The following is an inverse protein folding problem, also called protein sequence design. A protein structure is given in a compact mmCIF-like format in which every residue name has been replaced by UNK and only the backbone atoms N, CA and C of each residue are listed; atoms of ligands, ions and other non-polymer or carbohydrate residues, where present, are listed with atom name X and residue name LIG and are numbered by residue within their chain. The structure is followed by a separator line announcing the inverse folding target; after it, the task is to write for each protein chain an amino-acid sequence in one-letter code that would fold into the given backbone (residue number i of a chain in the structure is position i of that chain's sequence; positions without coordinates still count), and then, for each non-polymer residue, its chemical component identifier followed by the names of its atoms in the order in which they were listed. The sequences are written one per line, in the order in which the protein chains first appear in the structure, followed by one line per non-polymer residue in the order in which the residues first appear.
data_IF_459835534879
#
_entry.id   IF_459835534879
#
_cell.length_a   1.000
_cell.length_b   1.000
_cell.length_c   1.000
_cell.angle_alpha   90.00
_cell.angle_beta   90.00
_cell.angle_gamma   90.00
#
_symmetry.space_group_name_H-M   'P 1'
#
loop_
_entity.id
_entity.type
_entity.pdbx_description
1 polymer ?
#
# COMPACT_ATOMS: atom_id res chain seq x y z
N UNK A 1 -14.06 -0.02 -19.91
CA UNK A 1 -14.45 0.47 -18.70
C UNK A 1 -13.17 -0.46 -17.25
N UNK A 2 -12.86 0.34 -16.54
CA UNK A 2 -11.60 -0.37 -15.87
C UNK A 2 -12.44 -0.69 -14.65
N UNK A 3 -13.91 -1.12 -14.35
CA UNK A 3 -14.52 -1.39 -13.14
C UNK A 3 -14.14 -3.20 -12.97
N UNK A 4 -13.84 -3.22 -11.87
CA UNK A 4 -13.62 -4.64 -11.41
C UNK A 4 -15.06 -5.74 -11.78
N UNK A 5 -14.50 -6.59 -12.78
CA UNK A 5 -15.80 -7.50 -12.82
C UNK A 5 -16.52 -8.04 -11.54
N UNK A 6 -16.34 -8.41 -10.77
CA UNK A 6 -17.02 -8.21 -9.16
C UNK A 6 -17.92 -7.35 -8.63
N UNK A 7 -17.14 -5.91 -8.68
CA UNK A 7 -18.16 -4.85 -8.30
C UNK A 7 -19.41 -4.58 -9.17
N UNK A 8 -19.00 -4.93 -10.71
CA UNK A 8 -20.19 -5.38 -11.90
C UNK A 8 -20.89 -6.00 -11.33
N UNK A 9 -21.12 -7.33 -11.12
CA UNK A 9 -21.61 -8.43 -10.63
C UNK A 9 -22.44 -7.78 -9.08
N UNK A 10 -21.80 -7.72 -8.24
CA UNK A 10 -22.23 -7.10 -7.33
C UNK A 10 -23.55 -5.80 -7.39
N UNK A 11 -23.66 -5.09 -8.32
CA UNK A 11 -24.07 -4.05 -8.40
C UNK A 11 -25.17 -4.88 -9.10
N UNK A 12 -25.20 -5.67 -10.31
CA UNK A 12 -26.29 -6.87 -10.75
C UNK A 12 -27.60 -7.25 -9.87
N UNK A 13 -26.84 -7.67 -8.82
CA UNK A 13 -27.48 -8.70 -7.99
C UNK A 13 -28.13 -7.48 -6.98
N UNK A 14 -27.69 -6.62 -6.27
CA UNK A 14 -28.23 -5.49 -5.74
C UNK A 14 -29.56 -4.63 -6.55
N UNK A 15 -29.12 -4.55 -7.79
CA UNK A 15 -30.35 -3.96 -8.46
C UNK A 15 -31.69 -4.93 -8.94
N UNK A 16 -31.05 -6.61 -8.85
CA UNK A 16 -32.52 -7.32 -9.31
C UNK A 16 -33.06 -7.61 -7.92
N UNK A 17 -32.50 -7.82 -6.42
CA UNK A 17 -33.08 -7.48 -5.72
C UNK A 17 -34.09 -6.76 -5.76
N UNK A 18 -33.89 -4.87 -5.95
CA UNK A 18 -34.50 -4.22 -6.04
C UNK A 18 -35.74 -4.47 -7.08
N UNK A 19 -35.10 -4.40 -7.92
CA UNK A 19 -36.55 -4.47 -9.34
C UNK A 19 -37.03 -5.42 -10.27
N UNK A 20 -36.55 -6.49 -9.59
CA UNK A 20 -37.11 -7.93 -10.33
C UNK A 20 -38.19 -8.92 -9.06
N UNK A 21 -38.98 -9.23 -9.72
CA UNK A 21 -40.51 -10.08 -9.32
C UNK A 21 -40.57 -8.98 -8.34
N UNK A 22 -40.85 -7.37 -8.32
CA UNK A 22 -41.36 -6.78 -7.29
C UNK A 22 -42.08 -5.67 -7.83
N UNK A 23 -43.23 -4.75 -7.47
CA UNK A 23 -44.13 -3.45 -8.21
C UNK A 23 -42.87 -2.26 -8.09
N UNK A 24 -42.81 -2.05 -9.50
CA UNK A 24 -42.00 -0.85 -9.70
C UNK A 24 -42.46 0.55 -9.53
N UNK A 25 -41.44 1.00 -8.49
CA UNK A 25 -41.64 2.43 -7.84
C UNK A 25 -41.61 3.28 -8.82
N UNK A 26 -42.66 4.57 -8.85
CA UNK A 26 -43.29 5.28 -9.70
C UNK A 26 -41.96 6.01 -10.52
N UNK A 27 -40.85 5.98 -9.58
CA UNK A 27 -39.43 6.92 -10.36
C UNK A 27 -38.32 5.72 -9.92
N UNK A 28 -38.31 5.18 -11.45
CA UNK A 28 -37.63 3.62 -11.33
C UNK A 28 -35.88 3.81 -11.92
N UNK A 29 -35.47 6.05 -12.28
CA UNK A 29 -34.81 6.12 -12.38
C UNK A 29 -33.86 6.29 -10.88
N UNK A 30 -34.39 7.19 -10.28
CA UNK A 30 -34.19 7.49 -9.13
C UNK A 30 -34.15 6.40 -8.08
N UNK A 31 -35.09 5.30 -8.31
CA UNK A 31 -34.45 3.93 -7.42
C UNK A 31 -33.15 2.97 -7.71
N UNK A 32 -32.98 3.01 -9.18
CA UNK A 32 -31.85 2.49 -9.58
C UNK A 32 -30.79 3.69 -9.60
N UNK A 33 -30.35 5.21 -9.22
CA UNK A 33 -29.70 5.96 -8.59
C UNK A 33 -29.21 5.63 -7.27
N UNK A 34 -30.35 5.44 -6.46
CA UNK A 34 -30.00 5.31 -4.91
C UNK A 34 -29.44 3.88 -5.16
N UNK A 35 -29.89 2.95 -5.44
CA UNK A 35 -29.20 1.65 -5.50
C UNK A 35 -28.18 1.76 -5.49
N UNK A 36 -27.39 2.44 -6.83
CA UNK A 36 -26.09 2.58 -7.20
C UNK A 36 -25.33 2.91 -6.35
N UNK A 37 -25.47 4.35 -5.52
CA UNK A 37 -25.02 5.01 -4.30
C UNK A 37 -24.99 3.94 -3.33
N UNK A 38 -25.71 3.45 -2.95
CA UNK A 38 -25.53 2.89 -1.69
C UNK A 38 -24.90 1.19 -1.74
N UNK A 39 -24.79 0.64 -3.11
CA UNK A 39 -23.92 -0.43 -2.90
C UNK A 39 -22.75 0.09 -3.05
N UNK A 40 -22.25 1.07 -3.93
CA UNK A 40 -20.87 2.10 -4.14
C UNK A 40 -20.38 2.37 -2.54
N UNK A 41 -21.64 2.70 -1.76
CA UNK A 41 -20.96 3.16 -0.11
C UNK A 41 -20.55 2.00 0.18
N UNK A 42 -21.64 0.58 0.31
CA UNK A 42 -21.75 -0.24 0.80
C UNK A 42 -19.74 -0.66 0.69
N UNK A 43 -19.46 -0.70 -0.74
CA UNK A 43 -18.17 -1.83 -1.32
C UNK A 43 -16.65 -0.94 -0.91
N UNK A 44 -17.41 0.76 -0.36
CA UNK A 44 -16.43 1.56 -0.13
C UNK A 44 -15.99 1.92 1.27
N UNK A 45 -16.80 1.19 2.19
CA UNK A 45 -16.68 1.35 3.61
C UNK A 45 -15.92 -0.13 4.33
N UNK A 46 -14.65 0.83 4.62
CA UNK A 46 -13.66 -0.27 4.74
C UNK A 46 -13.46 0.46 6.39
N UNK A 47 -13.32 -0.61 7.14
CA UNK A 47 -13.05 -0.10 8.70
C UNK A 47 -11.58 0.22 8.19
N UNK A 48 -11.53 1.63 8.74
CA UNK A 48 -10.39 2.60 8.88
C UNK A 48 -9.35 1.82 9.97
N UNK A 49 -8.21 2.00 9.99
CA UNK A 49 -6.70 1.35 10.72
C UNK A 49 -6.45 2.51 11.24
N UNK A 50 -6.37 3.11 12.63
CA UNK A 50 -5.77 4.33 13.01
C UNK A 50 -4.44 3.90 13.16
N UNK A 51 -3.37 3.99 11.81
CA UNK A 51 -2.14 4.02 12.04
C UNK A 51 -1.23 4.88 13.15
N UNK A 52 -1.79 5.94 13.43
CA UNK A 52 -1.08 6.89 14.61
C UNK A 52 -1.16 6.25 16.35
N UNK A 53 -2.16 5.66 16.50
CA UNK A 53 -2.85 5.18 17.37
C UNK A 53 -1.61 3.38 17.66
N UNK A 54 -1.35 3.12 16.36
CA UNK A 54 -0.82 1.67 16.14
C UNK A 54 0.43 1.94 16.65
N UNK A 55 1.15 2.79 15.82
CA UNK A 55 2.69 3.23 16.14
C UNK A 55 2.50 3.54 17.67
N UNK A 56 1.91 4.54 18.16
CA UNK A 56 2.01 4.97 19.98
C UNK A 56 2.01 3.58 20.91
N UNK A 57 0.75 2.36 20.58
CA UNK A 57 0.72 1.19 21.66
C UNK A 57 1.92 0.37 21.18
N UNK A 58 3.10 0.63 20.46
CA UNK A 58 3.79 -0.36 19.77
C UNK A 58 5.36 0.22 20.90
N UNK A 59 5.92 -0.51 21.34
CA UNK A 59 7.23 -0.62 22.38
C UNK A 59 8.27 -0.77 20.78
N UNK A 60 9.14 -0.01 20.93
CA UNK A 60 9.96 0.41 19.62
C UNK A 60 9.76 0.84 18.33
N UNK A 61 10.60 0.72 17.61
CA UNK A 61 10.03 1.45 15.86
C UNK A 61 9.01 0.38 15.17
N UNK A 62 8.21 0.62 14.88
CA UNK A 62 6.85 0.33 13.92
C UNK A 62 7.58 0.59 12.40
N UNK A 63 7.62 -0.93 11.94
CA UNK A 63 8.03 -1.30 10.86
C UNK A 63 6.97 -1.45 9.82
N UNK A 64 6.79 -0.54 8.72
CA UNK A 64 5.69 -0.70 7.86
C UNK A 64 6.37 -0.74 6.49
N UNK A 65 6.81 -2.33 5.73
CA UNK A 65 6.99 -2.43 4.24
C UNK A 65 5.73 -2.37 3.36
N UNK A 66 6.59 -1.21 2.23
CA UNK A 66 5.65 -1.05 1.07
C UNK A 66 6.52 -1.99 -0.40
N UNK A 67 4.80 -2.37 -0.67
CA UNK A 67 5.22 -3.27 -2.14
C UNK A 67 4.43 -3.16 -3.04
N UNK A 68 4.08 -3.36 -4.23
CA UNK A 68 3.54 -3.37 -5.64
C UNK A 68 4.08 -2.98 -7.09
N UNK A 69 3.72 -2.81 -7.92
CA UNK A 69 4.29 -2.70 -8.98
C UNK A 69 5.43 -1.91 -9.30
N UNK A 70 6.31 -1.80 -10.01
CA UNK A 70 6.85 -0.46 -10.39
C UNK A 70 6.34 0.59 -11.65
N UNK A 71 6.18 2.29 -10.55
CA UNK A 71 5.73 2.81 -11.57
C UNK A 71 4.17 3.28 -10.32
N UNK A 72 3.96 2.24 -9.51
CA UNK A 72 2.47 2.53 -9.21
C UNK A 72 2.20 3.55 -7.92
N UNK A 73 3.83 4.53 -7.53
CA UNK A 73 3.57 5.30 -6.39
C UNK A 73 4.16 5.46 -5.15
N UNK A 74 4.79 3.72 -4.76
CA UNK A 74 5.67 3.16 -3.58
C UNK A 74 6.13 4.82 -3.01
N UNK A 75 7.44 4.67 -3.51
CA UNK A 75 7.95 6.21 -3.29
C UNK A 75 7.57 7.33 -2.68
N UNK A 76 6.66 7.87 -3.78
CA UNK A 76 5.72 8.66 -3.66
C UNK A 76 4.67 8.93 -2.38
N UNK A 77 4.37 7.50 -2.15
CA UNK A 77 3.26 6.86 -1.23
C UNK A 77 4.06 7.37 0.25
N UNK A 78 5.14 6.79 0.18
CA UNK A 78 6.18 6.73 1.91
C UNK A 78 6.60 8.22 1.43
N UNK A 79 6.96 9.01 1.00
CA UNK A 79 7.02 10.79 1.05
C UNK A 79 6.09 11.34 1.40
N UNK A 80 4.97 10.99 1.30
CA UNK A 80 3.98 11.57 1.80
C UNK A 80 3.15 11.06 3.07
N UNK A 81 3.05 9.97 3.54
CA UNK A 81 2.97 9.36 4.81
C UNK A 81 4.23 9.96 5.33
N UNK A 82 5.76 9.35 5.30
CA UNK A 82 7.08 10.72 5.73
C UNK A 82 5.80 11.68 6.14
N UNK A 83 5.77 12.76 5.54
CA UNK A 83 5.28 13.96 5.79
C UNK A 83 3.86 13.95 6.71
N UNK A 84 3.15 13.03 6.78
CA UNK A 84 1.73 13.12 7.79
C UNK A 84 2.19 13.18 9.38
N UNK A 85 3.23 11.56 8.97
CA UNK A 85 3.88 11.35 10.21
C UNK A 85 4.67 12.57 11.15
N UNK A 86 5.23 13.19 10.21
CA UNK A 86 6.19 14.30 11.31
C UNK A 86 5.45 15.52 11.29
N UNK A 87 4.17 15.60 10.94
CA UNK A 87 3.40 16.85 11.43
C UNK A 87 2.27 16.21 12.48
N UNK A 88 2.80 15.05 12.89
CA UNK A 88 2.20 14.30 13.94
C UNK A 88 3.22 14.03 15.38
N UNK A 89 4.04 14.84 15.31
CA UNK A 89 5.86 14.54 15.90
C UNK A 89 6.77 13.19 15.61
N UNK A 90 6.42 12.67 14.76
CA UNK A 90 7.08 11.10 14.55
C UNK A 90 8.03 10.90 14.31
N UNK A 91 8.93 10.58 14.82
CA UNK A 91 10.26 10.14 13.29
C UNK A 91 10.48 9.16 13.07
N UNK A 92 10.88 9.61 11.54
CA UNK A 92 10.51 8.41 10.71
C UNK A 92 12.54 8.06 9.72
N UNK A 93 12.47 6.71 9.49
CA UNK A 93 13.95 6.47 8.84
C UNK A 93 13.12 5.54 7.50
N UNK A 94 13.95 5.95 6.58
CA UNK A 94 13.71 5.46 5.03
C UNK A 94 14.49 4.28 5.16
N UNK A 95 14.33 3.14 4.53
CA UNK A 95 15.40 2.05 3.65
C UNK A 95 14.80 1.84 2.18
N UNK A 96 15.89 1.73 1.91
CA UNK A 96 15.97 1.89 0.33
C UNK A 96 16.23 0.17 -0.30
N UNK A 97 15.07 -0.24 -0.37
CA UNK A 97 15.24 -1.82 -0.43
C UNK A 97 14.83 -2.48 -2.25
N UNK A 98 14.65 -1.50 -3.18
CA UNK A 98 14.86 -1.32 -4.38
C UNK A 98 16.30 -1.74 -5.03
N UNK A 99 17.09 -2.32 -4.36
CA UNK A 99 18.34 -2.38 -4.21
C UNK A 99 18.74 -2.50 -6.14
N UNK A 100 18.04 -2.92 -7.00
CA UNK A 100 18.37 -3.37 -8.20
C UNK A 100 18.15 -2.27 -9.30
N UNK A 101 17.75 -0.95 -8.75
CA UNK A 101 17.52 -0.07 -9.61
C UNK A 101 17.69 1.77 -8.82
N UNK A 102 19.37 1.92 -9.31
CA UNK A 102 19.50 3.00 -8.77
C UNK A 102 19.06 4.47 -8.55
N UNK A 103 18.27 4.73 -10.16
CA UNK A 103 17.29 5.54 -9.78
C UNK A 103 16.32 5.73 -8.65
N UNK A 104 15.68 4.62 -8.47
CA UNK A 104 14.62 4.41 -7.14
C UNK A 104 15.27 4.74 -6.03
N UNK A 105 16.51 4.41 -5.48
CA UNK A 105 17.25 4.28 -4.57
C UNK A 105 17.77 6.48 -4.61
N UNK A 106 17.98 6.80 -5.47
CA UNK A 106 18.35 8.14 -5.94
C UNK A 106 16.66 8.83 -5.54
N UNK A 107 15.72 8.46 -6.23
CA UNK A 107 14.80 9.25 -6.05
C UNK A 107 14.07 9.30 -4.56
N UNK A 108 14.58 8.01 -3.73
CA UNK A 108 14.25 7.97 -2.43
C UNK A 108 14.59 8.69 -1.22
N UNK A 109 15.82 8.50 -1.89
CA UNK A 109 16.96 10.14 -1.12
C UNK A 109 16.81 11.35 -1.56
N UNK A 110 16.18 11.45 -2.93
CA UNK A 110 15.60 12.95 -3.18
C UNK A 110 14.85 13.54 -1.80
N UNK A 111 13.87 12.42 -1.67
CA UNK A 111 12.72 12.50 -0.93
C UNK A 111 12.82 12.18 0.77
N UNK A 112 13.94 11.67 0.92
CA UNK A 112 14.35 11.61 2.22
C UNK A 112 14.96 13.23 2.93
N UNK A 113 16.03 13.53 1.73
CA UNK A 113 16.51 15.07 1.76
C UNK A 113 15.73 15.98 1.95
N UNK A 114 14.94 16.23 1.19
CA UNK A 114 13.53 17.30 1.17
C UNK A 114 12.59 17.26 2.43
N UNK A 115 12.48 15.98 2.96
CA UNK A 115 11.57 16.05 4.17
C UNK A 115 13.03 15.69 5.54
N UNK A 116 13.80 15.83 5.26
CA UNK A 116 15.00 15.94 6.47
C UNK A 116 15.14 14.96 7.37
N UNK A 117 14.24 13.66 6.60
CA UNK A 117 14.30 12.40 7.72
C UNK A 117 16.06 11.46 6.81
N UNK A 118 16.25 10.64 7.82
CA UNK A 118 17.66 9.60 7.57
C UNK A 118 17.09 8.48 6.82
N UNK A 119 17.59 8.34 5.23
CA UNK A 119 17.96 7.29 4.42
C UNK A 119 18.72 6.28 5.23
N UNK A 120 18.70 4.86 4.90
CA UNK A 120 19.41 3.41 5.02
C UNK A 120 19.07 3.09 3.77
N UNK A 121 20.66 3.27 3.07
CA UNK A 121 20.60 2.72 1.79
C UNK A 121 22.34 2.29 1.70
N UNK A 122 22.59 1.18 1.09
CA UNK A 122 23.93 0.20 0.47
C UNK A 122 24.04 0.89 -0.96
N UNK A 123 25.06 -0.06 -1.30
CA UNK A 123 25.39 -0.20 -2.99
C UNK A 123 24.72 -1.02 -3.74
N UNK A 124 24.17 -0.42 -4.77
CA UNK A 124 24.17 -1.13 -5.79
C UNK A 124 23.84 -2.38 -5.55
N UNK A 125 22.85 -3.49 -5.99
CA UNK A 125 22.79 -5.01 -6.10
C UNK A 125 22.90 -5.58 -4.97
N UNK A 126 23.16 -4.51 -3.47
CA UNK A 126 22.89 -5.16 -2.20
C UNK A 126 21.72 -5.99 -2.16
N UNK A 127 22.38 -6.90 -0.79
CA UNK A 127 20.75 -7.58 -0.22
C UNK A 127 20.06 -6.67 0.29
N UNK A 128 18.61 -6.89 -0.16
CA UNK A 128 17.49 -6.05 -0.12
C UNK A 128 17.39 -6.12 1.77
N UNK A 129 17.08 -7.50 2.27
CA UNK A 129 16.71 -7.78 3.84
C UNK A 129 18.16 -7.34 4.57
N UNK A 130 19.28 -7.15 3.92
CA UNK A 130 20.26 -6.36 4.79
C UNK A 130 20.35 -4.96 5.26
N UNK A 131 19.66 -4.41 4.26
CA UNK A 131 19.01 -2.47 4.07
C UNK A 131 17.91 -2.24 5.18
N UNK A 132 16.73 -3.46 5.12
CA UNK A 132 15.84 -3.05 6.04
C UNK A 132 16.44 -3.83 6.94
N UNK A 133 17.34 -4.34 7.60
CA UNK A 133 17.62 -4.50 8.81
C UNK A 133 18.15 -3.96 9.71
N UNK A 134 19.18 -3.31 8.72
CA UNK A 134 19.84 -2.21 9.17
C UNK A 134 19.14 -0.60 9.81
N UNK A 135 18.37 -0.36 8.96
CA UNK A 135 17.38 0.77 8.84
C UNK A 135 16.38 0.62 10.29
N UNK A 136 15.99 -0.67 10.74
CA UNK A 136 15.92 -1.02 12.01
C UNK A 136 16.64 -1.15 13.43
N UNK A 137 18.13 -1.61 12.86
CA UNK A 137 18.89 -0.72 13.81
C UNK A 137 19.30 -0.05 14.49
N UNK A 138 19.54 1.04 13.25
CA UNK A 138 19.23 2.12 13.44
C UNK A 138 18.37 2.88 14.02
N UNK A 139 16.89 2.90 14.06
CA UNK A 139 15.36 3.41 14.17
C UNK A 139 15.89 2.93 15.52
N UNK A 140 16.47 1.60 16.15
CA UNK A 140 16.09 0.98 17.37
C UNK A 140 17.31 2.07 18.32
N UNK A 141 18.74 2.00 18.04
CA UNK A 141 19.12 2.79 18.94
C UNK A 141 19.41 4.19 18.58
N UNK A 142 18.18 5.01 17.78
CA UNK A 142 18.04 6.24 17.87
C UNK A 142 17.04 6.54 18.57
N UNK A 143 16.17 5.96 19.11
CA UNK A 143 14.95 5.80 19.16
C UNK A 143 14.33 6.59 18.01
N UNK A 144 13.83 5.55 16.66
CA UNK A 144 12.81 6.36 16.07
C UNK A 144 11.74 6.08 15.98
N UNK A 145 10.59 6.07 15.76
CA UNK A 145 9.38 5.86 15.98
C UNK A 145 9.04 5.27 14.77
N UNK A 146 9.27 5.26 13.71
CA UNK A 146 8.54 4.48 11.97
C UNK A 146 10.04 4.00 11.08
N UNK A 147 10.08 3.13 10.64
CA UNK A 147 10.97 2.52 9.97
C UNK A 147 9.98 2.29 8.36
N UNK A 148 10.06 2.91 7.66
CA UNK A 148 9.29 2.61 6.06
C UNK A 148 10.24 1.94 5.19
N UNK A 149 9.96 0.83 4.81
CA UNK A 149 10.71 0.09 3.44
C UNK A 149 10.52 -0.08 2.06
N UNK A 150 11.14 0.93 1.28
CA UNK A 150 10.63 0.82 -0.31
C UNK A 150 11.19 -0.34 -0.72
N UNK A 151 10.52 -1.22 -1.46
CA UNK A 151 10.57 -2.29 -2.00
C UNK A 151 10.72 -2.55 -3.44
N UNK A 152 11.71 -3.41 -4.41
CA UNK A 152 11.44 -3.39 -5.72
C UNK A 152 10.07 -4.03 -6.30
N UNK A 153 9.53 -3.46 -7.24
CA UNK A 153 8.23 -3.77 -7.98
C UNK A 153 8.30 -4.78 -8.93
N UNK A 154 9.00 -5.17 -9.57
CA UNK A 154 9.17 -6.33 -10.92
C UNK A 154 8.81 -7.46 -10.78
N UNK A 155 7.43 -7.53 -9.80
CA UNK A 155 7.11 -8.59 -9.35
C UNK A 155 6.39 -9.84 -10.65
N UNK A 156 5.99 -9.37 -11.51
CA UNK A 156 5.21 -10.16 -12.53
C UNK A 156 6.01 -10.87 -13.45
N UNK A 157 7.24 -10.67 -13.61
CA UNK A 157 8.61 -12.08 -14.42
C UNK A 157 9.42 -12.48 -13.82
N UNK A 158 9.20 -12.53 -12.49
CA UNK A 158 10.66 -12.88 -11.64
C UNK A 158 10.41 -13.81 -10.40
N UNK A 159 10.52 -14.77 -10.42
CA UNK A 159 10.58 -15.64 -9.05
C UNK A 159 11.32 -15.69 -7.84
N UNK A 160 12.36 -14.54 -7.97
CA UNK A 160 13.32 -14.44 -7.66
C UNK A 160 13.20 -13.21 -6.69
N UNK A 161 12.48 -12.09 -7.50
CA UNK A 161 11.88 -11.10 -6.05
C UNK A 161 10.79 -11.37 -5.60
N UNK A 162 9.84 -12.51 -5.62
CA UNK A 162 8.89 -13.50 -4.93
C UNK A 162 9.72 -13.53 -3.38
N UNK A 163 10.13 -14.24 -3.62
CA UNK A 163 11.71 -14.68 -2.90
C UNK A 163 12.56 -13.53 -2.02
N UNK A 164 12.68 -12.43 -2.57
CA UNK A 164 13.31 -11.24 -1.91
C UNK A 164 12.06 -10.53 -1.15
N UNK A 165 11.12 -10.11 -1.59
CA UNK A 165 10.10 -9.86 -0.80
C UNK A 165 9.50 -10.61 0.20
N UNK A 166 9.51 -12.13 0.68
CA UNK A 166 9.27 -12.83 1.34
C UNK A 166 10.44 -12.77 2.67
N UNK A 167 11.90 -12.82 1.96
CA UNK A 167 12.90 -12.28 2.84
C UNK A 167 12.95 -11.33 3.83
N UNK A 168 12.57 -10.40 2.93
CA UNK A 168 12.32 -9.12 3.72
C UNK A 168 11.60 -9.20 5.02
N UNK A 169 10.15 -9.74 4.15
CA UNK A 169 9.39 -9.90 5.18
C UNK A 169 9.33 -10.67 6.72
N UNK A 170 10.17 -11.57 6.42
CA UNK A 170 10.93 -12.36 7.40
C UNK A 170 11.40 -12.52 8.29
N UNK A 171 12.63 -11.11 7.53
CA UNK A 171 13.64 -10.86 8.31
C UNK A 171 13.32 -9.40 9.55
N UNK A 172 12.51 -9.16 9.11
CA UNK A 172 12.08 -7.66 9.31
C UNK A 172 10.81 -7.80 10.58
N UNK A 173 9.83 -9.09 9.77
CA UNK A 173 9.12 -8.98 10.82
C UNK A 173 7.92 -7.66 10.75
N UNK A 174 7.53 -6.78 9.63
CA UNK A 174 7.29 -5.73 9.91
C UNK A 174 5.45 -5.49 11.01
N UNK A 175 5.16 -4.72 11.00
CA UNK A 175 4.11 -4.78 11.75
C UNK A 175 2.61 -4.17 10.99
N UNK A 176 3.02 -3.50 9.51
CA UNK A 176 2.33 -3.42 8.55
C UNK A 176 2.42 -3.51 7.49
N UNK A 177 1.83 -4.46 6.68
CA UNK A 177 2.21 -4.72 5.09
C UNK A 177 1.70 -4.09 4.14
N UNK A 178 2.00 -2.98 3.39
CA UNK A 178 1.13 -2.10 2.59
C UNK A 178 1.29 -2.28 1.27
N UNK A 179 0.24 -2.48 0.34
CA UNK A 179 0.31 -2.76 -0.78
C UNK A 179 -0.08 -1.33 -1.61
N UNK A 180 0.60 -1.07 -2.57
CA UNK A 180 0.11 0.02 -3.35
C UNK A 180 -0.21 -0.50 -4.79
N UNK A 181 -1.33 0.29 -5.29
CA UNK A 181 -1.98 -0.20 -6.39
C UNK A 181 -2.58 1.29 -7.34
N UNK A 182 -2.48 1.50 -8.53
CA UNK A 182 -3.12 1.97 -9.05
C UNK A 182 -4.71 2.10 -9.31
N UNK A 183 -5.07 2.97 -9.01
CA UNK A 183 -6.79 3.41 -9.15
C UNK A 183 -7.17 3.15 -10.74
N UNK A 184 -6.55 3.13 -11.86
CA UNK A 184 -6.85 3.22 -13.09
C UNK A 184 -6.40 1.86 -13.42
N UNK A 185 -5.90 0.91 -13.00
CA UNK A 185 -5.78 0.13 -13.93
C UNK A 185 -6.66 -1.37 -13.11
N UNK A 186 -7.82 -0.84 -12.94
CA UNK A 186 -8.68 -2.13 -12.32
C UNK A 186 -8.90 -3.43 -12.15
N UNK A 187 -9.15 -4.22 -12.95
CA UNK A 187 -8.66 -5.52 -12.69
C UNK A 187 -7.53 -6.20 -12.66
N UNK A 188 -6.31 -5.66 -13.22
CA UNK A 188 -5.12 -5.90 -13.23
C UNK A 188 -4.69 -5.38 -11.53
N UNK A 189 -4.73 -4.30 -10.93
CA UNK A 189 -4.91 -3.93 -9.69
C UNK A 189 -5.47 -5.05 -8.92
N UNK A 190 -6.30 -5.57 -8.78
CA UNK A 190 -7.21 -6.57 -8.06
C UNK A 190 -6.07 -8.06 -8.07
N UNK A 191 -5.71 -8.38 -9.55
CA UNK A 191 -4.75 -9.76 -9.27
C UNK A 191 -3.64 -9.32 -9.06
N UNK A 192 -3.28 -8.13 -9.06
CA UNK A 192 -1.62 -7.99 -8.45
C UNK A 192 -2.15 -8.13 -6.56
N UNK A 193 -3.26 -7.38 -6.32
CA UNK A 193 -3.40 -7.33 -5.32
C UNK A 193 -3.51 -8.80 -4.09
N UNK A 194 -4.22 -9.63 -4.99
CA UNK A 194 -4.06 -10.63 -4.71
C UNK A 194 -3.13 -11.69 -4.57
N UNK A 195 -2.00 -11.51 -5.88
CA UNK A 195 -0.86 -12.66 -5.82
C UNK A 195 -0.10 -12.20 -4.46
N UNK A 196 0.01 -10.71 -3.81
CA UNK A 196 0.94 -10.25 -2.85
C UNK A 196 0.05 -10.38 -1.53
N UNK A 197 -1.36 -10.80 -1.70
CA UNK A 197 -2.15 -10.93 -0.26
C UNK A 197 -1.69 -12.62 0.25
N UNK A 198 -1.90 -13.69 -0.89
CA UNK A 198 -1.58 -14.93 -0.98
C UNK A 198 -0.17 -15.48 -0.23
N UNK A 199 0.63 -13.76 -1.03
CA UNK A 199 2.12 -14.54 -0.60
C UNK A 199 2.62 -13.83 0.69
N UNK A 200 2.27 -12.88 1.02
CA UNK A 200 2.72 -11.91 2.27
C UNK A 200 1.70 -11.65 3.42
N UNK A 201 0.24 -11.75 3.29
CA UNK A 201 -0.85 -11.29 3.90
C UNK A 201 -0.97 -10.42 4.28
N UNK A 202 -1.35 -9.03 3.44
CA UNK A 202 -1.45 -7.65 3.53
C UNK A 202 -2.26 -6.94 4.28
N UNK A 203 -1.37 -5.94 5.37
CA UNK A 203 -2.55 -5.69 6.38
C UNK A 203 -3.64 -4.07 5.69
N UNK A 204 -2.91 -3.84 4.33
CA UNK A 204 -4.09 -2.63 3.76
C UNK A 204 -2.79 -2.42 2.70
N UNK A 205 -3.77 -1.22 2.14
CA UNK A 205 -3.90 -1.18 0.75
C UNK A 205 -3.99 0.89 0.60
N UNK A 206 -3.43 1.50 -0.51
CA UNK A 206 -2.63 2.69 -0.70
C UNK A 206 -3.04 2.40 -2.30
N UNK A 207 -4.15 3.70 -2.82
CA UNK A 207 -4.60 3.68 -4.04
C UNK A 207 -4.08 4.58 -4.52
N UNK A 208 -3.54 4.97 -5.62
CA UNK A 208 -2.90 6.14 -5.80
C UNK A 208 -3.48 6.23 -7.73
N UNK A 209 -3.19 7.38 -7.97
CA UNK A 209 -3.49 7.63 -9.35
C UNK A 209 -5.51 8.02 -8.97
N UNK A 210 -5.76 8.67 -8.18
CA UNK A 210 -7.39 8.63 -7.85
C UNK A 210 -8.04 9.97 -8.94
N UNK A 211 -7.15 11.13 -8.51
CA UNK A 211 -7.48 12.26 -9.53
C UNK A 211 -6.88 12.43 -10.85
N UNK A 212 -6.88 11.05 -11.67
CA UNK A 212 -6.79 11.13 -13.00
C UNK A 212 -8.05 10.79 -13.42
#
# INVERSE_FOLDING_TARGET
NNVSVEVIEKIKEDLKEELVDKPLPRDVEGKIQETLKRTMKEILTIDSIDLLQKIKDKKGPFVITFFGINGVGKTTSIAKLTHLLQQSNMSVVLAACDTFRAAAIDQLEEHANNLGVKIIKHDYNSDAAAVAFDAIKYAEKNNIDVVMIDTAGRLHSNTNLMAELEKIIRVTNPDMKIFVGESITGNDCIEQARKFNELVQMDGAILTKVDV
#
